data_IF_803915186455
#
_entry.id   IF_803915186455
#
_cell.length_a   1.000
_cell.length_b   1.000
_cell.length_c   1.000
_cell.angle_alpha   90.00
_cell.angle_beta   90.00
_cell.angle_gamma   90.00
#
_symmetry.space_group_name_H-M   'P 1'
#
loop_
_entity.id
_entity.type
_entity.pdbx_description
1 polymer ?
#
# COMPACT_ATOMS: atom_id res chain seq x y z
N UNK A 1 18.52 8.12 -23.21
CA UNK A 1 17.07 7.34 -23.15
C UNK A 1 16.87 5.87 -21.40
N UNK A 2 17.13 6.24 -20.74
CA UNK A 2 16.41 5.23 -19.52
C UNK A 2 15.82 4.47 -19.69
N UNK A 3 16.46 3.04 -20.01
CA UNK A 3 14.79 2.22 -20.40
C UNK A 3 14.82 1.85 -18.86
N UNK A 4 13.57 1.89 -18.69
CA UNK A 4 12.93 1.36 -17.31
C UNK A 4 12.50 -0.36 -17.26
N UNK A 5 13.68 -0.96 -16.66
CA UNK A 5 13.85 -2.42 -16.77
C UNK A 5 12.39 -2.63 -15.55
N UNK A 6 11.20 -3.52 -15.80
CA UNK A 6 10.12 -3.79 -14.91
C UNK A 6 10.67 -5.20 -14.50
N UNK A 7 10.60 -5.95 -13.70
CA UNK A 7 10.77 -7.22 -13.39
C UNK A 7 8.91 -8.20 -13.52
N UNK A 8 8.56 -8.97 -13.37
CA UNK A 8 7.67 -9.63 -13.01
C UNK A 8 6.72 -9.43 -12.05
N UNK A 9 7.26 -9.43 -10.55
CA UNK A 9 7.05 -8.75 -9.26
C UNK A 9 6.65 -6.96 -9.58
N UNK A 10 6.98 -6.13 -10.44
CA UNK A 10 6.88 -4.87 -9.79
C UNK A 10 5.51 -4.93 -11.07
N UNK A 11 5.39 -5.85 -12.37
CA UNK A 11 4.32 -5.63 -13.10
C UNK A 11 3.05 -5.90 -12.28
N UNK A 12 3.05 -7.45 -11.69
CA UNK A 12 2.01 -7.59 -10.44
C UNK A 12 1.90 -6.26 -9.76
N UNK A 13 2.67 -5.68 -8.87
CA UNK A 13 2.22 -4.45 -8.36
C UNK A 13 1.46 -3.43 -9.28
N UNK A 14 1.76 -2.93 -10.67
CA UNK A 14 1.06 -1.96 -11.30
C UNK A 14 -0.15 -2.45 -11.98
N UNK A 15 -0.06 -4.07 -12.30
CA UNK A 15 -1.69 -4.42 -11.97
C UNK A 15 -2.91 -4.34 -11.47
N UNK A 16 -2.20 -4.74 -9.63
CA UNK A 16 -2.72 -4.92 -8.72
C UNK A 16 -3.35 -3.19 -8.39
N UNK A 17 -2.49 -2.33 -9.03
CA UNK A 17 -2.97 -0.90 -8.48
C UNK A 17 -3.79 -0.20 -9.63
N UNK A 18 -3.43 -0.85 -10.72
CA UNK A 18 -4.74 -0.36 -11.94
C UNK A 18 -5.41 -1.12 -11.53
N UNK A 19 -6.00 -2.67 -11.58
CA UNK A 19 -7.15 -3.23 -11.23
C UNK A 19 -8.36 -2.31 -9.55
N UNK A 20 -7.13 -1.60 -8.68
CA UNK A 20 -7.72 -1.51 -7.62
C UNK A 20 -8.08 -0.36 -7.90
N UNK A 21 -10.14 -0.25 -7.37
CA UNK A 21 -10.59 1.24 -7.33
C UNK A 21 -10.14 2.18 -6.07
N UNK A 22 -9.12 2.27 -5.79
CA UNK A 22 -8.90 2.83 -4.28
C UNK A 22 -7.10 2.32 -3.97
N UNK A 23 -6.29 3.62 -3.70
CA UNK A 23 -5.07 3.53 -3.05
C UNK A 23 -4.87 2.12 -2.46
N UNK A 24 -3.95 1.83 -2.71
CA UNK A 24 -3.46 0.58 -1.77
C UNK A 24 -2.52 0.72 -0.76
N UNK A 25 -2.88 -0.05 0.82
CA UNK A 25 -1.54 0.11 1.33
C UNK A 25 -0.58 -1.15 1.59
N UNK A 26 0.86 -0.57 1.28
CA UNK A 26 1.93 -1.36 1.12
C UNK A 26 1.50 -2.88 1.70
N UNK A 27 1.10 -3.25 2.79
CA UNK A 27 0.85 -4.30 3.29
C UNK A 27 -0.34 -5.25 2.12
N UNK A 28 -1.00 -4.57 1.84
CA UNK A 28 -2.33 -5.46 1.07
C UNK A 28 -1.69 -5.56 -0.31
N UNK A 29 -0.74 -4.56 -0.80
CA UNK A 29 -0.06 -4.99 -1.96
C UNK A 29 1.00 -6.13 -1.36
N UNK A 30 1.81 -5.88 -0.50
CA UNK A 30 3.17 -7.14 -0.11
C UNK A 30 2.20 -8.48 -0.13
N UNK A 31 0.88 -8.76 0.40
CA UNK A 31 0.10 -9.89 0.75
C UNK A 31 -0.34 -10.25 -0.75
N UNK A 32 -1.14 -9.32 -1.17
CA UNK A 32 -1.33 -9.84 -2.71
C UNK A 32 -0.53 -10.32 -3.83
N UNK A 33 0.93 -10.31 -3.83
CA UNK A 33 1.74 -10.39 -4.65
C UNK A 33 2.83 -11.36 -4.06
N UNK A 34 2.33 -11.79 -2.69
CA UNK A 34 3.09 -12.97 -2.10
C UNK A 34 4.42 -12.41 -1.55
N UNK A 35 5.22 -11.26 -1.29
CA UNK A 35 6.53 -10.72 -0.99
C UNK A 35 6.56 -10.34 0.58
N UNK A 36 7.50 -10.26 1.04
CA UNK A 36 7.81 -9.89 2.46
C UNK A 36 7.20 -8.05 1.83
N UNK A 37 6.86 -7.59 3.00
CA UNK A 37 6.45 -5.89 3.57
C UNK A 37 8.10 -5.05 3.03
N UNK A 38 9.38 -5.82 3.38
CA UNK A 38 10.50 -5.11 3.27
C UNK A 38 11.20 -5.13 1.92
N UNK A 39 10.72 -5.98 1.20
CA UNK A 39 10.97 -6.10 -0.18
C UNK A 39 9.82 -5.24 -1.42
N UNK A 40 8.49 -5.73 -1.09
CA UNK A 40 7.44 -4.71 -1.33
C UNK A 40 7.84 -3.44 -1.15
N UNK A 41 8.31 -2.79 -0.03
CA UNK A 41 8.24 -1.41 0.44
C UNK A 41 9.78 -0.64 -1.17
N UNK A 42 10.62 -1.84 -1.07
CA UNK A 42 12.24 -1.21 -1.88
C UNK A 42 11.33 -1.21 -3.26
N UNK A 43 10.83 -2.20 -3.71
CA UNK A 43 10.19 -1.63 -5.09
C UNK A 43 9.02 -0.58 -5.10
N UNK A 44 8.61 -0.44 -4.01
CA UNK A 44 7.59 0.57 -4.04
C UNK A 44 8.28 1.83 -4.15
N UNK A 45 9.03 2.12 -3.62
CA UNK A 45 10.27 3.53 -3.59
C UNK A 45 10.73 3.31 -4.86
N UNK A 46 11.28 2.54 -5.32
CA UNK A 46 11.66 2.26 -6.56
C UNK A 46 10.71 2.64 -7.89
N UNK A 47 9.66 2.17 -8.02
CA UNK A 47 8.66 2.79 -8.96
C UNK A 47 8.52 4.23 -8.46
N UNK A 48 8.09 4.45 -7.32
CA UNK A 48 8.46 5.56 -6.96
C UNK A 48 9.02 7.29 -7.77
N UNK A 49 10.53 6.64 -7.05
CA UNK A 49 11.92 7.33 -7.71
C UNK A 49 11.56 7.49 -9.61
N UNK A 50 10.94 6.64 -10.00
CA UNK A 50 11.19 6.38 -11.68
C UNK A 50 9.67 7.25 -11.99
N UNK A 51 8.97 8.20 -10.90
CA UNK A 51 7.74 8.69 -11.21
C UNK A 51 6.37 7.31 -11.74
N UNK A 52 6.30 6.77 -11.67
CA UNK A 52 5.13 5.41 -12.02
C UNK A 52 4.14 5.46 -11.09
N UNK A 53 4.96 5.46 -9.62
CA UNK A 53 4.01 5.56 -8.61
C UNK A 53 3.96 6.99 -7.88
N UNK A 54 3.07 7.14 -7.31
CA UNK A 54 2.97 8.60 -6.17
C UNK A 54 2.31 7.54 -4.40
N UNK A 55 2.62 8.58 -3.91
CA UNK A 55 1.87 8.43 -2.10
C UNK A 55 0.75 9.36 -2.42
N UNK A 56 -0.55 8.58 -2.48
CA UNK A 56 -2.01 9.46 -2.55
C UNK A 56 -2.53 9.90 -1.45
N UNK A 57 -2.09 9.28 -0.15
CA UNK A 57 -2.24 9.60 0.94
C UNK A 57 -1.38 8.41 2.69
N UNK A 58 -1.45 9.73 3.35
CA UNK A 58 -0.75 9.35 4.67
C UNK A 58 -1.56 8.95 5.88
N UNK A 59 -2.38 7.49 6.26
CA UNK A 59 -2.73 7.28 6.88
C UNK A 59 -2.14 7.94 8.18
N UNK A 60 -2.64 8.76 9.51
CA UNK A 60 -2.39 9.33 10.77
C UNK A 60 -1.85 8.23 11.57
N UNK A 61 -0.77 7.91 12.35
CA UNK A 61 -1.06 7.55 13.42
C UNK A 61 -1.86 7.32 14.45
N UNK A 62 -2.75 6.33 15.07
CA UNK A 62 -4.47 6.64 15.39
C UNK A 62 -4.18 5.56 16.51
N UNK A 63 -4.24 6.04 18.18
CA UNK A 63 -4.87 5.40 19.03
C UNK A 63 -6.77 5.27 19.36
N UNK A 64 -7.10 3.66 19.40
CA UNK A 64 -8.67 3.95 19.86
C UNK A 64 -9.13 2.84 20.58
N UNK A 65 -9.83 3.07 21.34
CA UNK A 65 -10.80 1.74 22.04
C UNK A 65 -11.45 0.89 20.90
N UNK A 66 -11.27 -0.49 21.30
CA UNK A 66 -11.66 -1.24 20.39
C UNK A 66 -12.87 -2.19 21.53
N UNK A 67 -13.92 -2.41 21.00
CA UNK A 67 -14.78 -3.39 21.81
C UNK A 67 -14.88 -4.76 21.22
N UNK A 68 -14.29 -5.97 21.47
CA UNK A 68 -14.47 -7.10 20.88
C UNK A 68 -15.41 -7.46 22.39
N UNK A 69 -16.40 -8.72 20.93
CA UNK A 69 -16.97 -9.60 21.42
C UNK A 69 -16.42 -10.98 21.82
N UNK A 70 -16.77 -11.16 23.16
CA UNK A 70 -16.38 -12.31 23.43
C UNK A 70 -17.71 -13.59 23.95
N UNK A 71 -16.85 -15.13 24.74
CA UNK A 71 -18.08 -15.58 24.88
C UNK A 71 -18.43 -15.43 26.31
N UNK A 72 -17.98 -14.50 27.33
CA UNK A 72 -18.66 -14.22 28.30
C UNK A 72 -18.70 -12.63 28.38
N UNK A 73 -18.80 -11.78 27.32
CA UNK A 73 -18.82 -10.86 26.94
C UNK A 73 -18.51 -9.43 26.23
N UNK A 74 -18.18 -8.43 26.67
CA UNK A 74 -17.60 -7.09 25.66
C UNK A 74 -15.81 -6.84 26.66
N UNK A 75 -15.12 -6.98 26.05
CA UNK A 75 -13.95 -6.59 26.32
C UNK A 75 -13.39 -5.04 25.42
N UNK A 76 -12.98 -4.44 26.45
CA UNK A 76 -12.40 -3.42 25.31
C UNK A 76 -10.90 -3.13 25.96
N UNK A 77 -10.40 -2.62 25.00
CA UNK A 77 -9.03 -2.80 25.05
C UNK A 77 -8.23 -1.31 23.82
N UNK A 78 -7.35 -0.35 24.26
CA UNK A 78 -6.47 0.66 23.43
C UNK A 78 -5.92 -0.78 22.37
N UNK A 79 -5.97 0.39 20.85
CA UNK A 79 -5.37 -0.58 20.08
C UNK A 79 -4.23 0.70 19.28
N UNK A 80 -3.60 0.69 18.71
CA UNK A 80 -2.98 1.63 17.71
C UNK A 80 -2.60 1.25 16.83
N UNK A 81 -3.20 1.71 15.62
CA UNK A 81 -2.79 1.47 14.11
C UNK A 81 -1.92 2.75 13.82
N UNK A 82 -0.74 1.85 13.56
CA UNK A 82 0.60 2.88 13.20
C UNK A 82 -0.01 3.36 11.84
N UNK A 83 1.01 4.73 10.79
CA UNK A 83 0.26 5.30 9.86
C UNK A 83 0.94 4.46 8.81
N UNK A 84 0.26 4.43 7.52
CA UNK A 84 0.11 4.01 6.83
C UNK A 84 0.28 4.73 5.09
N UNK A 85 1.13 4.62 4.36
CA UNK A 85 1.31 5.17 3.56
C UNK A 85 0.51 4.13 2.29
N UNK A 86 -0.36 4.75 1.80
CA UNK A 86 -1.56 4.51 0.33
C UNK A 86 -0.50 5.40 -0.79
N UNK A 87 -0.54 3.98 -1.75
CA UNK A 87 0.24 3.83 -2.99
C UNK A 87 -0.84 3.98 -4.13
N UNK A 88 -0.63 5.08 -5.38
CA UNK A 88 -1.36 4.95 -6.56
C UNK A 88 -1.19 4.95 -7.27
N UNK A 89 -1.40 4.66 -8.97
CA UNK A 89 -0.53 5.05 -9.95
C UNK A 89 -0.50 6.51 -10.24
N UNK A 90 0.33 6.88 -10.89
CA UNK A 90 0.79 8.12 -11.36
C UNK A 90 -0.16 8.62 -12.91
N UNK A 91 -1.18 9.14 -12.90
CA UNK A 91 -1.92 8.87 -14.47
C UNK A 91 -1.10 10.50 -14.81
N UNK A 92 -0.73 11.21 -14.13
CA UNK A 92 -0.45 12.70 -14.69
C UNK A 92 0.01 13.08 -15.94
N UNK A 93 0.61 11.85 -16.81
CA UNK A 93 0.78 12.19 -18.19
C UNK A 93 0.27 11.81 -19.17
N UNK A 94 -1.23 10.53 -18.62
CA UNK A 94 -1.83 10.22 -19.51
C UNK A 94 -2.77 11.29 -19.79
N UNK A 95 -3.47 12.43 -19.59
CA UNK A 95 -3.76 13.44 -19.91
C UNK A 95 -3.59 14.80 -20.29
N UNK A 96 -2.17 14.96 -21.77
CA UNK A 96 -1.93 15.76 -22.12
C UNK A 96 -1.68 15.02 -23.88
#
# INVERSE_FOLDING_TARGET
MNQIILDSADKEILRLLVSAKRPLCGYAISSAIGLSAPSTNIRLSRLKEKGILRISSSSKHRTYTRNFKTRDGFRSAKISSPAKKLWEIDFTEAAK
#
